data_IF_133424400801
#
_entry.id   IF_133424400801
#
_cell.length_a   1.000
_cell.length_b   1.000
_cell.length_c   1.000
_cell.angle_alpha   90.00
_cell.angle_beta   90.00
_cell.angle_gamma   90.00
#
_symmetry.space_group_name_H-M   'P 1'
#
loop_
_entity.id
_entity.type
_entity.pdbx_description
1 polymer ?
#
# COMPACT_ATOMS: atom_id res chain seq x y z
N UNK A 1 -11.85 -25.14 -7.34
CA UNK A 1 -10.68 -25.35 -6.05
C UNK A 1 -9.58 -24.38 -6.91
N UNK A 2 -9.25 -23.98 -8.41
CA UNK A 2 -8.21 -23.14 -8.92
C UNK A 2 -8.87 -22.08 -9.10
N UNK A 3 -10.16 -21.94 -9.22
CA UNK A 3 -10.25 -19.73 -9.59
C UNK A 3 -9.74 -19.43 -8.18
N UNK A 4 -10.11 -19.85 -7.37
CA UNK A 4 -10.08 -18.92 -5.94
C UNK A 4 -8.92 -18.81 -5.52
N UNK A 5 -8.11 -19.63 -6.02
CA UNK A 5 -6.66 -19.77 -5.80
C UNK A 5 -5.81 -18.54 -6.28
N UNK A 6 -6.17 -18.55 -7.55
CA UNK A 6 -5.78 -17.90 -8.69
C UNK A 6 -6.33 -15.78 -8.11
N UNK A 7 -7.49 -16.02 -8.15
CA UNK A 7 -7.82 -14.75 -7.17
C UNK A 7 -7.27 -14.01 -6.04
N UNK A 8 -6.88 -14.80 -5.29
CA UNK A 8 -6.03 -14.82 -4.04
C UNK A 8 -4.38 -14.64 -4.45
N UNK A 9 -4.14 -15.13 -5.03
CA UNK A 9 -2.55 -14.88 -5.56
C UNK A 9 -2.64 -13.32 -6.28
N UNK A 10 -3.28 -13.23 -7.23
CA UNK A 10 -3.77 -12.12 -7.78
C UNK A 10 -3.92 -10.51 -6.88
N UNK A 11 -4.83 -11.04 -5.83
CA UNK A 11 -5.31 -10.01 -5.08
C UNK A 11 -3.53 -10.07 -3.80
N UNK A 12 -2.72 -10.64 -3.76
CA UNK A 12 -1.68 -10.76 -3.10
C UNK A 12 -0.61 -9.97 -3.96
N UNK A 13 -0.67 -10.42 -4.91
CA UNK A 13 0.32 -9.57 -6.23
C UNK A 13 0.05 -7.95 -6.36
N UNK A 14 -1.49 -7.40 -6.34
CA UNK A 14 -1.88 -6.22 -6.16
C UNK A 14 -1.11 -5.69 -5.01
N UNK A 15 -1.47 -6.47 -3.58
CA UNK A 15 -1.34 -5.89 -2.15
C UNK A 15 0.48 -5.23 -2.07
N UNK A 16 1.30 -6.17 -3.11
CA UNK A 16 2.86 -5.50 -3.41
C UNK A 16 2.84 -4.17 -3.84
N UNK A 17 1.86 -3.68 -4.91
CA UNK A 17 2.28 -2.26 -5.46
C UNK A 17 2.26 -1.69 -4.15
N UNK A 18 1.68 -1.32 -3.59
CA UNK A 18 1.45 -0.47 -2.05
C UNK A 18 2.94 -0.12 -1.41
N UNK A 19 3.62 -1.15 -1.37
CA UNK A 19 4.79 -1.13 -0.62
C UNK A 19 6.04 -0.64 -1.08
N UNK A 20 5.90 -1.42 -2.78
CA UNK A 20 7.03 -1.04 -3.77
C UNK A 20 6.35 1.25 -3.88
N UNK A 21 5.42 1.17 -3.99
CA UNK A 21 4.97 2.70 -4.50
C UNK A 21 5.62 3.67 -3.11
N UNK A 22 5.40 2.92 -1.84
CA UNK A 22 5.80 3.83 -0.58
C UNK A 22 7.07 3.63 -0.48
N UNK A 23 8.10 2.66 -0.66
CA UNK A 23 9.64 2.70 -0.60
C UNK A 23 10.00 3.61 -1.69
N UNK A 24 9.97 3.77 -3.04
CA UNK A 24 10.07 4.42 -4.30
C UNK A 24 10.31 6.15 -3.44
N UNK A 25 8.81 6.08 -2.65
CA UNK A 25 8.54 7.23 -1.96
C UNK A 25 9.09 8.05 -1.14
N UNK A 26 9.54 6.81 -0.49
CA UNK A 26 11.09 6.93 0.44
C UNK A 26 12.37 7.46 -0.06
N UNK A 27 13.09 6.10 -1.19
CA UNK A 27 13.79 6.64 -1.35
C UNK A 27 13.73 7.96 -2.06
N UNK A 28 12.93 8.18 -3.13
CA UNK A 28 12.91 9.93 -3.48
C UNK A 28 12.60 11.07 -2.75
N UNK A 29 11.83 11.12 -1.09
CA UNK A 29 12.05 12.18 -0.24
C UNK A 29 13.14 12.00 0.47
N UNK A 30 13.95 11.17 0.92
CA UNK A 30 15.57 10.80 1.08
C UNK A 30 16.50 11.80 0.31
N UNK A 31 16.63 11.32 -1.05
CA UNK A 31 17.28 12.19 -1.84
C UNK A 31 17.49 13.62 -2.38
N UNK A 32 16.23 14.18 -1.73
CA UNK A 32 15.54 15.53 -2.08
C UNK A 32 15.45 16.22 -0.94
N UNK A 33 15.94 15.83 0.34
CA UNK A 33 15.60 16.36 1.78
C UNK A 33 14.79 16.27 2.12
N UNK A 34 13.25 16.16 1.36
CA UNK A 34 12.08 16.24 1.81
C UNK A 34 11.47 15.36 3.26
N UNK A 35 11.93 16.04 4.08
CA UNK A 35 11.43 15.27 5.69
C UNK A 35 9.88 14.72 5.54
N UNK A 36 9.32 15.09 5.26
CA UNK A 36 7.63 14.72 5.37
C UNK A 36 7.68 13.93 5.03
N UNK A 37 8.24 13.79 3.46
CA UNK A 37 7.68 12.68 2.26
C UNK A 37 8.30 11.58 2.99
N UNK A 38 9.49 11.17 3.31
CA UNK A 38 10.01 9.96 3.35
C UNK A 38 9.62 9.46 5.16
N UNK A 39 9.13 10.20 6.07
CA UNK A 39 9.01 10.12 7.34
C UNK A 39 7.37 9.39 7.52
N UNK A 40 6.76 10.01 6.52
CA UNK A 40 4.84 9.80 6.43
C UNK A 40 4.90 8.24 5.61
N UNK A 41 5.73 8.24 4.65
CA UNK A 41 5.67 6.83 3.98
C UNK A 41 6.71 5.85 4.48
N UNK A 42 7.52 5.91 5.18
CA UNK A 42 7.88 5.21 6.17
C UNK A 42 6.88 4.23 7.45
N UNK A 43 6.22 4.66 7.63
CA UNK A 43 5.03 4.87 8.86
C UNK A 43 3.68 4.39 8.18
N UNK A 44 3.73 4.69 6.68
CA UNK A 44 2.73 3.73 6.03
C UNK A 44 3.25 2.48 6.10
N UNK A 45 4.09 2.23 5.09
CA UNK A 45 4.82 0.86 5.15
C UNK A 45 4.94 -0.18 6.21
N UNK A 46 5.64 0.75 7.29
CA UNK A 46 5.31 -0.36 8.62
C UNK A 46 3.82 -0.30 8.97
N UNK A 47 2.82 0.47 8.61
CA UNK A 47 1.39 0.00 9.10
C UNK A 47 0.83 -1.02 7.81
N UNK A 48 1.29 -0.75 6.84
CA UNK A 48 1.22 -1.83 5.81
C UNK A 48 1.73 -3.24 6.29
N UNK A 49 2.70 -3.09 6.55
CA UNK A 49 3.07 -4.83 6.85
C UNK A 49 2.68 -5.23 8.07
N UNK A 50 2.15 -4.40 9.35
CA UNK A 50 1.42 -4.92 10.29
C UNK A 50 -0.15 -5.44 10.32
N UNK A 51 -0.28 -4.84 9.14
CA UNK A 51 -1.63 -5.45 8.73
C UNK A 51 -1.60 -6.30 7.87
N UNK A 52 -0.74 -6.39 6.89
CA UNK A 52 -0.39 -7.56 6.27
C UNK A 52 0.30 -9.12 6.96
N UNK A 53 1.00 -8.54 7.88
CA UNK A 53 1.30 -9.55 9.03
C UNK A 53 0.12 -10.40 10.04
N UNK A 54 -0.69 -9.21 11.06
CA UNK A 54 -1.99 -9.58 11.20
C UNK A 54 -3.01 -10.61 10.73
N UNK A 55 -3.11 -9.76 8.94
CA UNK A 55 -3.56 -10.59 8.27
C UNK A 55 -3.51 -12.13 8.03
N UNK A 56 -2.42 -11.83 7.64
CA UNK A 56 -1.60 -13.79 7.51
C UNK A 56 -1.38 -14.68 8.50
N UNK A 57 -1.52 -13.79 10.18
CA UNK A 57 -1.61 -15.05 10.85
C UNK A 57 -2.86 -15.35 11.44
N UNK A 58 -3.91 -14.32 10.70
CA UNK A 58 -5.73 -14.78 10.78
C UNK A 58 -6.29 -15.61 9.48
N UNK A 59 -5.04 -16.01 8.95
CA UNK A 59 -5.62 -16.48 7.50
C UNK A 59 -6.19 -18.01 7.64
N UNK A 60 -5.75 -18.91 8.35
CA UNK A 60 -6.39 -19.91 8.96
C UNK A 60 -7.57 -19.75 9.72
N UNK A 61 -8.20 -18.94 10.62
CA UNK A 61 -9.60 -18.31 11.18
C UNK A 61 -10.75 -17.93 9.75
N UNK A 62 -10.10 -16.96 9.08
CA UNK A 62 -10.44 -16.73 7.67
C UNK A 62 -10.89 -17.83 7.29
N UNK A 63 -10.06 -19.00 6.63
CA UNK A 63 -10.26 -19.99 5.73
C UNK A 63 -11.63 -21.16 6.37
N UNK A 64 -11.41 -21.26 7.69
CA UNK A 64 -12.47 -21.64 8.88
C UNK A 64 -13.99 -21.32 8.30
N UNK A 65 -14.13 -19.99 8.42
CA UNK A 65 -15.01 -19.19 8.38
C UNK A 65 -15.59 -18.67 7.20
N UNK A 66 -15.03 -19.41 6.28
CA UNK A 66 -15.98 -19.11 4.27
C UNK A 66 -15.41 -20.11 3.81
N UNK A 67 -16.67 -21.16 3.82
CA UNK A 67 -16.92 -22.27 3.06
C UNK A 67 -17.61 -22.22 1.60
N UNK A 68 -18.06 -20.84 1.85
CA UNK A 68 -18.70 -20.37 0.70
C UNK A 68 -18.02 -18.91 -0.13
N UNK A 69 -18.10 -19.24 -1.23
CA UNK A 69 -18.03 -17.63 -1.99
C UNK A 69 -19.00 -16.75 -1.53
N UNK A 70 -18.61 -15.59 -1.46
CA UNK A 70 -19.63 -14.17 -0.81
C UNK A 70 -19.79 -14.21 0.83
N UNK A 71 -19.17 -15.29 1.77
CA UNK A 71 -19.45 -15.55 2.94
C UNK A 71 -18.27 -14.17 3.63
N UNK A 72 -18.67 -14.08 5.48
CA UNK A 72 -17.96 -13.14 6.24
C UNK A 72 -16.32 -12.83 5.60
N UNK A 73 -15.57 -13.38 5.18
CA UNK A 73 -14.11 -13.47 4.73
C UNK A 73 -13.80 -12.86 3.90
N UNK A 74 -14.92 -12.81 2.87
CA UNK A 74 -14.94 -12.33 1.52
C UNK A 74 -14.94 -10.85 2.18
N UNK A 75 -15.79 -9.98 3.26
CA UNK A 75 -15.61 -8.94 3.96
C UNK A 75 -14.72 -9.01 4.45
N UNK A 76 -13.99 -9.90 5.15
CA UNK A 76 -12.57 -9.13 6.10
C UNK A 76 -11.65 -9.04 4.99
N UNK A 77 -11.39 -9.44 3.62
CA UNK A 77 -10.33 -9.84 3.21
C UNK A 77 -10.73 -7.93 2.10
N UNK A 78 -11.51 -7.81 1.87
CA UNK A 78 -12.18 -6.45 1.47
C UNK A 78 -12.29 -4.93 2.56
N UNK A 79 -11.87 -5.34 3.91
CA UNK A 79 -11.69 -4.30 4.65
C UNK A 79 -10.15 -4.29 5.14
N UNK A 80 -9.53 -5.19 4.77
CA UNK A 80 -7.79 -5.53 5.09
C UNK A 80 -7.38 -4.64 3.68
N UNK A 81 -8.30 -4.87 2.73
CA UNK A 81 -7.36 -4.50 1.20
C UNK A 81 -7.77 -3.07 1.32
N UNK A 82 -8.72 -2.10 1.99
CA UNK A 82 -9.10 -0.57 1.90
C UNK A 82 -8.05 -0.38 2.91
N UNK A 83 -7.64 -1.17 4.26
CA UNK A 83 -6.73 0.00 5.17
C UNK A 83 -5.22 -0.50 4.51
N UNK A 84 -5.03 -0.86 3.40
CA UNK A 84 -3.51 -1.18 2.61
C UNK A 84 -4.04 -0.10 1.15
N UNK A 85 -5.20 -0.24 0.59
CA UNK A 85 -5.14 0.40 0.03
C UNK A 85 -5.26 2.53 0.10
N UNK A 86 -5.73 2.82 1.30
CA UNK A 86 -5.71 3.93 1.48
C UNK A 86 -4.38 4.76 2.04
N UNK A 87 -3.73 4.36 2.50
CA UNK A 87 -1.95 4.71 2.64
C UNK A 87 -1.28 4.45 1.11
N UNK A 88 -1.63 3.67 0.77
CA UNK A 88 -1.27 3.40 -0.62
C UNK A 88 -1.53 4.85 -1.72
N UNK A 89 -2.48 4.97 -1.64
CA UNK A 89 -3.06 5.95 -2.95
C UNK A 89 -2.91 7.37 -2.33
N UNK A 90 -2.65 7.52 -0.71
CA UNK A 90 -2.20 8.35 0.30
C UNK A 90 -0.53 8.75 -0.22
N UNK A 91 0.47 7.56 -0.64
CA UNK A 91 0.89 7.43 -0.73
C UNK A 91 1.74 8.32 -2.36
N UNK A 92 1.21 7.44 -2.99
CA UNK A 92 0.94 8.31 -4.22
C UNK A 92 0.92 9.68 -4.55
N UNK A 93 -0.17 10.30 -4.35
CA UNK A 93 -0.51 11.54 -4.48
C UNK A 93 0.89 12.32 -3.09
N UNK A 94 1.23 12.10 -2.29
CA UNK A 94 2.50 12.69 -2.06
C UNK A 94 3.61 12.85 -2.47
N UNK A 95 3.76 11.71 -2.93
CA UNK A 95 4.94 11.32 -4.11
C UNK A 95 4.64 12.57 -5.54
N UNK A 96 3.81 12.45 -6.10
CA UNK A 96 3.35 13.19 -6.92
C UNK A 96 3.62 14.85 -6.47
N UNK A 97 2.77 15.08 -5.20
CA UNK A 97 2.95 16.28 -5.17
C UNK A 97 4.39 16.58 -4.66
N UNK A 98 5.25 16.25 -4.18
CA UNK A 98 6.81 16.42 -4.51
C UNK A 98 7.33 16.43 -5.04
N UNK A 99 7.00 15.54 -6.35
CA UNK A 99 7.42 15.73 -7.64
C UNK A 99 7.05 17.37 -8.13
N UNK A 100 6.10 17.79 -8.51
CA UNK A 100 5.74 18.88 -8.90
C UNK A 100 6.21 19.74 -8.16
N UNK A 101 6.72 20.01 -6.68
CA UNK A 101 6.97 20.98 -6.05
C UNK A 101 8.10 21.28 -6.55
N UNK A 102 9.30 19.73 -6.45
CA UNK A 102 10.63 20.11 -7.52
C UNK A 102 10.95 21.04 -8.70
N UNK A 103 9.66 20.54 -9.53
CA UNK A 103 9.55 20.94 -10.60
C UNK A 103 9.56 22.30 -11.01
N UNK A 104 8.52 23.13 -9.98
CA UNK A 104 8.35 24.04 -9.82
C UNK A 104 9.43 24.80 -9.35
N UNK A 105 10.35 24.59 -8.23
CA UNK A 105 11.29 25.18 -8.00
C UNK A 105 12.65 24.75 -9.03
N UNK A 106 12.36 24.18 -9.87
CA UNK A 106 13.64 24.55 -10.81
C UNK A 106 13.31 25.51 -11.89
N UNK A 107 12.15 25.13 -12.10
CA UNK A 107 11.30 26.28 -13.36
C UNK A 107 11.64 27.85 -12.66
N UNK A 108 11.53 28.23 -11.52
CA UNK A 108 11.79 29.34 -11.18
C UNK A 108 13.38 29.65 -10.82
N UNK A 109 14.57 28.71 -10.86
CA UNK A 109 15.98 29.10 -10.76
C UNK A 109 16.09 29.17 -11.76
N UNK A 110 15.26 28.95 -13.02
CA UNK A 110 15.71 29.08 -14.19
C UNK A 110 15.44 30.02 -15.39
N UNK A 111 14.56 30.79 -14.73
CA UNK A 111 13.73 31.78 -15.23
C UNK A 111 14.43 33.55 -14.37
#
# INVERSE_FOLDING_TARGET
MLDGQLLFAMFLITLLVGPILMTISIVFGFRKNIKWLWITNVVFLIFTFIISAYYLLQMDQIATLNPTPGGTGVLVMLLISSWISVPTALSFFLLAAAIFMQQRKKAKETA
#
